data_IF_628676506687
#
_entry.id   IF_628676506687
#
_cell.length_a   1.000
_cell.length_b   1.000
_cell.length_c   1.000
_cell.angle_alpha   90.00
_cell.angle_beta   90.00
_cell.angle_gamma   90.00
#
_symmetry.space_group_name_H-M   'P 1'
#
loop_
_entity.id
_entity.type
_entity.pdbx_description
1 polymer ?
#
# COMPACT_ATOMS: atom_id res chain seq x y z
N UNK A 1 12.77 17.99 -24.33
CA UNK A 1 12.24 16.67 -24.24
C UNK A 1 11.84 15.91 -25.65
N UNK A 2 11.12 16.77 -26.48
CA UNK A 2 10.77 15.90 -27.82
C UNK A 2 12.81 15.56 -28.54
N UNK A 3 12.56 14.66 -28.90
CA UNK A 3 13.16 14.06 -29.76
C UNK A 3 14.46 13.08 -28.96
N UNK A 4 13.95 13.03 -27.42
CA UNK A 4 14.57 12.28 -26.46
C UNK A 4 14.59 10.65 -26.51
N UNK A 5 15.29 9.50 -26.69
CA UNK A 5 14.89 8.15 -26.46
C UNK A 5 13.86 7.86 -25.35
N UNK A 6 12.96 7.19 -25.49
CA UNK A 6 12.89 6.57 -24.36
C UNK A 6 13.11 5.20 -23.75
N UNK A 7 13.79 5.11 -23.18
CA UNK A 7 14.53 3.38 -22.51
C UNK A 7 13.44 3.34 -21.28
N UNK A 8 12.80 1.37 -21.36
CA UNK A 8 12.09 0.93 -20.29
C UNK A 8 13.16 0.56 -19.51
N UNK A 9 12.22 0.17 -17.91
CA UNK A 9 13.41 -0.38 -17.13
C UNK A 9 14.10 -1.57 -16.90
N UNK A 10 13.92 -2.06 -17.78
CA UNK A 10 15.04 -3.21 -18.49
C UNK A 10 15.77 -2.83 -19.79
N UNK A 11 15.96 -1.19 -20.14
CA UNK A 11 16.61 -0.81 -20.54
C UNK A 11 16.42 -1.28 -21.66
N UNK A 12 15.25 -1.71 -22.57
CA UNK A 12 14.78 -1.66 -24.00
C UNK A 12 14.44 -0.04 -24.71
N UNK A 13 14.89 -0.11 -25.60
CA UNK A 13 14.22 1.26 -26.60
C UNK A 13 12.70 1.08 -27.02
N UNK A 14 12.13 1.60 -26.25
CA UNK A 14 10.52 1.73 -26.32
C UNK A 14 9.80 2.68 -27.54
N UNK A 15 10.73 4.03 -27.78
CA UNK A 15 10.42 4.58 -28.92
C UNK A 15 10.49 6.55 -28.86
N UNK A 16 10.35 7.13 -29.50
CA UNK A 16 11.15 8.83 -29.36
C UNK A 16 9.67 9.54 -28.44
N UNK A 17 10.22 10.81 -27.53
CA UNK A 17 9.36 11.81 -27.13
C UNK A 17 9.22 12.41 -28.64
N UNK A 18 7.72 12.59 -29.02
CA UNK A 18 7.56 13.42 -29.95
C UNK A 18 6.54 14.57 -29.64
N UNK A 19 6.12 14.81 -28.37
CA UNK A 19 5.59 15.93 -27.23
C UNK A 19 5.26 15.50 -26.14
N UNK A 20 4.62 16.67 -25.74
CA UNK A 20 3.47 16.74 -24.35
C UNK A 20 2.88 17.69 -24.48
N UNK A 21 1.56 16.60 -23.35
CA UNK A 21 0.67 17.18 -23.61
C UNK A 21 0.07 17.29 -21.89
N UNK A 22 0.08 18.27 -21.04
CA UNK A 22 -0.18 18.12 -19.79
C UNK A 22 0.57 17.51 -19.12
N UNK A 23 0.27 16.58 -17.87
CA UNK A 23 0.57 15.69 -17.69
C UNK A 23 1.44 14.28 -18.17
N UNK A 24 0.80 14.42 -19.51
CA UNK A 24 1.11 13.59 -20.54
C UNK A 24 2.66 13.55 -21.52
N UNK A 25 3.21 12.33 -21.62
CA UNK A 25 4.45 12.16 -22.81
C UNK A 25 3.78 11.76 -24.18
N UNK A 26 3.90 11.95 -25.04
CA UNK A 26 3.33 11.32 -26.53
C UNK A 26 4.69 10.87 -26.92
N UNK A 27 4.88 9.38 -26.98
CA UNK A 27 5.83 8.94 -27.38
C UNK A 27 5.29 7.87 -28.99
N UNK A 28 6.05 8.20 -29.77
CA UNK A 28 6.26 7.61 -30.89
C UNK A 28 7.15 6.23 -31.20
N UNK A 29 6.36 5.08 -31.62
CA UNK A 29 6.69 3.87 -31.84
C UNK A 29 6.72 3.19 -33.27
N UNK A 30 7.41 2.27 -33.77
CA UNK A 30 7.30 2.29 -34.98
C UNK A 30 8.21 2.44 -36.39
N UNK A 31 8.61 1.89 -36.46
CA UNK A 31 9.61 1.85 -37.90
C UNK A 31 9.19 2.41 -39.34
N UNK A 32 7.92 1.77 -39.36
CA UNK A 32 7.31 1.97 -40.74
C UNK A 32 6.23 2.34 -40.71
N UNK A 33 5.31 1.73 -40.05
CA UNK A 33 3.78 2.42 -39.42
C UNK A 33 4.45 2.96 -37.97
N UNK A 34 3.77 4.37 -37.75
CA UNK A 34 4.55 5.15 -36.51
C UNK A 34 2.63 5.20 -35.68
N UNK A 35 3.09 5.17 -34.52
CA UNK A 35 1.91 5.09 -33.72
C UNK A 35 2.35 5.79 -32.36
N UNK A 36 1.79 6.88 -32.30
CA UNK A 36 1.50 7.40 -31.06
C UNK A 36 0.96 7.73 -30.12
N UNK A 37 1.91 7.16 -28.71
CA UNK A 37 1.19 6.62 -27.30
C UNK A 37 1.11 7.45 -26.71
N UNK A 38 0.69 7.30 -25.37
CA UNK A 38 0.83 8.51 -24.57
C UNK A 38 1.59 7.38 -23.20
N UNK A 39 2.49 8.33 -22.62
CA UNK A 39 3.26 7.96 -21.06
C UNK A 39 2.71 8.98 -20.33
N UNK A 40 2.79 8.56 -19.06
CA UNK A 40 2.49 9.25 -18.11
C UNK A 40 3.29 9.78 -17.41
N UNK A 41 4.07 11.08 -16.93
CA UNK A 41 5.01 12.01 -16.81
C UNK A 41 5.04 10.99 -15.38
N UNK A 42 4.57 10.96 -14.52
CA UNK A 42 4.86 10.21 -13.48
C UNK A 42 5.50 8.96 -13.06
N UNK A 43 5.39 8.09 -14.37
CA UNK A 43 6.44 7.14 -14.86
C UNK A 43 7.80 7.33 -15.30
N UNK A 44 7.76 8.32 -16.23
CA UNK A 44 8.75 9.11 -16.49
C UNK A 44 9.96 9.96 -16.19
N UNK A 45 10.92 8.68 -15.92
CA UNK A 45 12.42 10.13 -15.19
C UNK A 45 13.12 10.45 -16.65
N UNK A 46 13.67 11.42 -16.64
CA UNK A 46 14.15 12.61 -17.48
C UNK A 46 16.13 12.75 -17.54
N UNK A 47 16.71 11.76 -17.99
CA UNK A 47 17.91 12.13 -18.15
C UNK A 47 18.51 13.08 -18.73
N UNK A 48 18.96 13.98 -18.81
CA UNK A 48 18.85 15.77 -19.50
C UNK A 48 20.37 15.36 -20.09
N UNK A 49 21.30 14.92 -19.57
CA UNK A 49 22.69 14.60 -20.25
C UNK A 49 22.87 13.77 -21.26
N UNK A 50 22.05 12.44 -20.79
CA UNK A 50 21.90 11.77 -21.79
C UNK A 50 20.81 11.82 -23.07
N UNK A 51 20.33 12.91 -23.30
CA UNK A 51 18.87 12.96 -23.53
C UNK A 51 17.63 11.65 -24.05
N UNK A 52 17.96 11.20 -22.72
CA UNK A 52 16.89 10.09 -22.09
C UNK A 52 16.12 10.16 -21.52
N UNK A 53 14.92 9.44 -21.95
CA UNK A 53 13.63 9.20 -20.93
C UNK A 53 13.69 7.65 -20.42
N UNK A 54 13.69 7.70 -19.05
CA UNK A 54 13.80 5.92 -18.35
C UNK A 54 12.38 5.98 -18.03
N UNK A 55 11.47 5.46 -18.52
CA UNK A 55 10.30 4.70 -17.94
C UNK A 55 10.41 3.84 -16.92
N UNK A 56 9.36 4.13 -15.76
CA UNK A 56 9.25 2.48 -15.07
C UNK A 56 8.05 1.23 -15.65
N UNK A 57 7.21 1.89 -16.49
CA UNK A 57 7.13 1.02 -17.41
C UNK A 57 7.30 -0.21 -18.47
N UNK A 58 6.97 -1.17 -18.68
CA UNK A 58 7.41 -2.35 -20.01
C UNK A 58 6.90 -2.09 -21.18
N UNK A 59 7.23 -2.26 -22.02
CA UNK A 59 7.54 -1.73 -23.40
C UNK A 59 6.03 -2.38 -24.05
N UNK A 60 5.78 -3.55 -23.45
CA UNK A 60 4.44 -4.21 -23.82
C UNK A 60 2.95 -3.43 -23.43
N UNK A 61 2.85 -2.77 -21.95
CA UNK A 61 2.45 -1.94 -21.44
C UNK A 61 2.39 -0.63 -22.38
N UNK A 62 3.40 0.21 -22.77
CA UNK A 62 3.25 1.35 -23.70
C UNK A 62 2.56 0.55 -24.82
N UNK A 63 3.12 -0.49 -25.47
CA UNK A 63 2.38 -0.77 -26.84
C UNK A 63 0.92 -1.01 -26.63
N UNK A 64 0.61 -1.18 -25.84
CA UNK A 64 -1.09 -1.68 -25.43
C UNK A 64 -1.60 -0.77 -24.74
N UNK A 65 -1.05 1.02 -24.83
CA UNK A 65 -1.31 1.55 -24.05
C UNK A 65 -2.36 3.00 -25.49
N UNK A 66 -3.33 3.31 -24.97
CA UNK A 66 -4.15 4.54 -25.84
C UNK A 66 -3.17 5.28 -26.66
N UNK A 67 -3.44 4.88 -28.00
CA UNK A 67 -3.24 5.79 -29.20
C UNK A 67 -3.59 7.29 -29.54
N UNK A 68 -2.95 8.17 -29.50
CA UNK A 68 -3.16 9.81 -30.08
C UNK A 68 -4.14 10.02 -31.30
N UNK A 69 -5.24 10.42 -31.03
CA UNK A 69 -5.91 10.46 -32.79
C UNK A 69 -5.84 12.01 -32.58
N UNK A 70 -6.90 12.26 -33.42
CA UNK A 70 -7.05 13.45 -34.16
C UNK A 70 -7.45 14.95 -33.13
N UNK A 71 -8.43 14.65 -32.56
CA UNK A 71 -8.99 15.02 -31.08
C UNK A 71 -8.23 15.09 -29.82
N UNK A 72 -7.18 14.33 -30.40
CA UNK A 72 -5.71 14.46 -28.46
C UNK A 72 -5.86 13.76 -27.83
N UNK A 73 -4.91 13.62 -26.55
CA UNK A 73 -4.87 12.86 -25.59
C UNK A 73 -6.54 12.45 -24.89
N UNK A 74 -6.97 11.58 -24.75
CA UNK A 74 -7.98 11.21 -23.74
C UNK A 74 -7.07 10.61 -22.57
N UNK A 75 -7.26 11.47 -21.59
CA UNK A 75 -6.81 11.03 -19.94
C UNK A 75 -7.36 10.16 -19.24
N UNK A 76 -8.83 10.30 -19.55
CA UNK A 76 -9.55 9.16 -18.89
C UNK A 76 -8.84 7.66 -18.88
N UNK A 77 -8.76 7.56 -20.87
CA UNK A 77 -8.46 6.38 -20.73
C UNK A 77 -7.37 5.91 -20.90
N UNK A 78 -6.52 6.65 -20.79
CA UNK A 78 -4.90 6.70 -20.55
C UNK A 78 -4.73 6.68 -19.02
N UNK A 79 -5.77 7.40 -17.74
CA UNK A 79 -5.41 7.33 -16.59
C UNK A 79 -6.06 5.36 -16.28
N UNK A 80 -7.07 4.99 -16.87
CA UNK A 80 -7.26 3.61 -17.11
C UNK A 80 -6.78 2.55 -17.03
N UNK A 81 -6.03 2.94 -18.49
CA UNK A 81 -4.64 2.03 -18.51
C UNK A 81 -3.52 1.70 -17.95
N UNK A 82 -3.09 2.93 -16.95
CA UNK A 82 -1.79 3.01 -16.60
C UNK A 82 -2.23 2.59 -14.73
N UNK A 83 -3.81 2.18 -14.41
CA UNK A 83 -4.34 2.26 -13.13
C UNK A 83 -4.34 3.59 -12.24
N UNK A 84 -4.16 5.06 -13.07
CA UNK A 84 -4.06 5.85 -12.40
C UNK A 84 -5.12 6.52 -11.75
N UNK A 85 -5.47 6.66 -10.29
CA UNK A 85 -6.26 7.30 -9.87
C UNK A 85 -6.57 8.48 -10.15
N UNK A 86 -7.65 8.91 -11.33
CA UNK A 86 -7.79 9.90 -12.35
C UNK A 86 -9.59 10.06 -11.54
N UNK A 87 -9.79 10.94 -10.96
CA UNK A 87 -10.83 11.52 -10.52
C UNK A 87 -12.20 10.59 -9.72
N UNK A 88 -11.49 9.39 -9.79
CA UNK A 88 -12.17 8.60 -9.31
C UNK A 88 -12.99 8.55 -7.89
N UNK A 89 -13.76 9.01 -7.03
CA UNK A 89 -14.49 8.95 -5.86
C UNK A 89 -13.84 7.78 -5.34
N UNK A 90 -13.53 7.36 -4.19
CA UNK A 90 -12.79 6.54 -3.68
C UNK A 90 -13.48 5.28 -3.53
N UNK A 91 -12.79 4.21 -4.25
CA UNK A 91 -13.60 2.64 -4.77
C UNK A 91 -14.46 2.55 -3.90
N UNK A 92 -15.81 2.69 -4.64
CA UNK A 92 -17.30 2.39 -4.13
C UNK A 92 -17.32 1.29 -2.55
N UNK A 93 -16.58 -0.02 -2.86
CA UNK A 93 -16.64 -0.41 -1.71
C UNK A 93 -15.16 -0.26 -0.41
N UNK A 94 -15.87 0.97 0.49
CA UNK A 94 -15.29 1.47 1.74
C UNK A 94 -14.37 0.36 2.61
N UNK A 95 -14.03 -0.52 2.12
CA UNK A 95 -13.35 -2.07 2.58
C UNK A 95 -14.23 -2.02 4.19
N UNK A 96 -15.48 -1.79 3.46
CA UNK A 96 -16.62 -2.45 4.60
C UNK A 96 -16.91 -3.93 4.05
N UNK A 97 -15.89 -4.86 4.24
CA UNK A 97 -16.10 -5.87 3.91
C UNK A 97 -16.87 -6.37 4.78
N UNK A 98 -18.14 -7.01 4.05
CA UNK A 98 -18.97 -7.98 4.82
C UNK A 98 -18.79 -9.26 4.58
N UNK A 99 -18.48 -9.77 5.67
CA UNK A 99 -17.66 -11.01 6.03
C UNK A 99 -18.48 -11.87 5.83
N UNK A 100 -18.49 -12.64 4.73
CA UNK A 100 -19.62 -13.98 4.74
C UNK A 100 -19.69 -14.85 5.93
N UNK A 101 -20.80 -15.78 6.13
CA UNK A 101 -20.83 -16.05 7.26
C UNK A 101 -19.76 -16.92 7.54
N UNK A 102 -19.19 -17.61 6.58
CA UNK A 102 -18.13 -19.34 6.08
C UNK A 102 -17.15 -18.45 5.87
N UNK A 103 -16.28 -16.81 6.24
CA UNK A 103 -15.65 -16.25 6.42
C UNK A 103 -14.26 -16.70 6.85
N UNK A 104 -13.00 -17.75 6.36
CA UNK A 104 -12.41 -18.10 7.48
C UNK A 104 -11.36 -16.97 8.25
N UNK A 105 -11.24 -15.80 8.27
CA UNK A 105 -11.07 -14.68 8.53
C UNK A 105 -11.90 -13.93 9.93
N UNK A 106 -13.25 -14.60 9.74
CA UNK A 106 -14.11 -14.72 11.22
C UNK A 106 -13.61 -15.79 12.58
N UNK A 107 -13.21 -14.63 13.16
CA UNK A 107 -12.95 -15.17 14.72
C UNK A 107 -13.68 -15.59 15.78
N UNK A 108 -13.76 -16.54 16.30
CA UNK A 108 -14.19 -17.14 17.41
C UNK A 108 -15.11 -15.80 18.53
N UNK A 109 -14.18 -15.27 18.86
CA UNK A 109 -14.89 -13.51 19.67
C UNK A 109 -15.75 -12.77 18.66
N UNK A 110 -15.55 -12.87 17.62
CA UNK A 110 -16.02 -11.89 16.55
C UNK A 110 -17.58 -12.64 16.74
N UNK A 111 -17.55 -13.85 17.01
CA UNK A 111 -19.62 -14.67 17.06
C UNK A 111 -19.91 -14.70 18.47
N UNK A 112 -19.17 -14.34 19.29
CA UNK A 112 -19.76 -14.49 20.89
C UNK A 112 -19.79 -13.10 20.99
N UNK A 113 -19.34 -11.85 20.61
CA UNK A 113 -19.85 -10.33 20.93
C UNK A 113 -21.58 -10.15 19.63
N UNK A 114 -21.34 -10.92 18.50
CA UNK A 114 -22.70 -10.79 17.72
C UNK A 114 -23.69 -11.46 18.67
N UNK A 115 -23.67 -12.71 19.31
CA UNK A 115 -24.85 -13.92 19.94
C UNK A 115 -24.84 -12.93 21.54
N UNK A 116 -24.20 -12.03 21.66
CA UNK A 116 -24.62 -11.49 23.23
C UNK A 116 -24.33 -12.41 24.17
N UNK A 117 -23.19 -13.30 23.73
CA UNK A 117 -22.18 -14.16 24.48
C UNK A 117 -20.85 -13.74 24.96
N UNK A 118 -20.59 -13.49 26.57
CA UNK A 118 -19.61 -13.11 27.09
C UNK A 118 -18.25 -13.39 26.09
N UNK A 119 -17.27 -13.02 25.81
CA UNK A 119 -15.92 -13.61 24.95
C UNK A 119 -15.35 -14.17 26.41
N UNK A 120 -14.22 -14.14 25.68
CA UNK A 120 -13.08 -15.06 26.35
C UNK A 120 -12.24 -14.12 26.74
N UNK A 121 -11.82 -13.06 25.95
CA UNK A 121 -11.36 -12.01 26.46
C UNK A 121 -12.45 -11.53 27.28
N UNK A 122 -13.42 -10.82 27.33
CA UNK A 122 -13.98 -10.26 28.99
C UNK A 122 -13.98 -11.20 29.57
N UNK A 123 -14.23 -12.58 29.58
CA UNK A 123 -13.64 -13.26 30.91
C UNK A 123 -12.61 -13.21 31.54
N UNK A 124 -11.52 -12.85 30.55
CA UNK A 124 -10.18 -12.72 30.77
C UNK A 124 -9.60 -11.29 31.69
N UNK A 125 -10.72 -10.30 31.35
CA UNK A 125 -10.45 -9.20 31.98
C UNK A 125 -11.20 -8.56 33.21
N UNK A 126 -12.23 -9.49 33.26
CA UNK A 126 -13.13 -9.59 34.34
C UNK A 126 -12.13 -10.28 35.54
N UNK A 127 -11.56 -11.67 34.93
CA UNK A 127 -11.01 -12.04 36.64
C UNK A 127 -9.67 -11.57 36.77
N UNK A 128 -8.98 -10.53 35.65
CA UNK A 128 -7.84 -9.75 36.27
C UNK A 128 -8.34 -8.31 37.00
N UNK A 129 -9.63 -7.84 37.06
CA UNK A 129 -10.06 -6.85 37.44
C UNK A 129 -10.65 -7.44 39.01
N UNK A 130 -11.30 -8.47 39.01
CA UNK A 130 -11.23 -9.10 40.30
C UNK A 130 -10.02 -9.51 40.71
N UNK A 131 -9.28 -10.01 40.28
CA UNK A 131 -7.86 -10.51 41.18
C UNK A 131 -6.92 -9.14 41.31
N UNK A 132 -7.43 -8.23 41.92
CA UNK A 132 -6.23 -7.15 41.91
C UNK A 132 -4.65 -7.74 42.25
N UNK A 133 -3.98 -6.67 41.85
CA UNK A 133 -2.57 -7.10 41.98
C UNK A 133 -2.13 -7.84 43.68
N UNK A 134 -1.93 -9.08 43.43
CA UNK A 134 -1.51 -9.38 44.67
C UNK A 134 -2.38 -10.46 45.90
N UNK A 135 -3.56 -11.00 45.29
CA UNK A 135 -4.57 -11.79 45.83
C UNK A 135 -4.74 -12.85 45.15
N UNK A 136 -4.15 -13.86 44.73
CA UNK A 136 -3.96 -15.37 44.70
C UNK A 136 -4.05 -16.12 45.94
N UNK A 137 -4.84 -17.26 45.89
CA UNK A 137 -4.82 -18.63 46.56
C UNK A 137 -3.52 -18.79 47.14
N UNK A 138 -2.14 -18.55 46.80
CA UNK A 138 -0.45 -18.59 47.23
C UNK A 138 -0.34 -17.50 47.66
N UNK A 139 -1.02 -16.70 48.18
CA UNK A 139 -0.10 -15.33 48.64
C UNK A 139 -0.26 -15.05 50.14
N UNK A 140 1.20 -15.93 50.99
CA UNK A 140 1.02 -16.42 52.16
C UNK A 140 1.48 -14.61 52.56
N UNK A 141 1.08 -14.47 53.37
CA UNK A 141 1.90 -13.10 54.73
C UNK A 141 3.44 -13.67 54.37
N UNK A 142 4.33 -12.22 54.43
CA UNK A 142 5.32 -12.64 54.53
C UNK A 142 6.06 -13.50 55.75
N UNK A 143 6.61 -14.25 55.53
CA UNK A 143 7.41 -14.58 56.64
C UNK A 143 8.47 -13.97 57.58
N UNK A 144 8.27 -13.43 58.47
CA UNK A 144 9.24 -12.77 59.53
C UNK A 144 10.69 -13.52 59.07
N UNK A 145 11.16 -12.83 58.58
CA UNK A 145 12.63 -13.01 58.10
C UNK A 145 13.73 -13.88 59.55
N UNK A 146 13.66 -14.83 59.90
CA UNK A 146 14.91 -15.01 60.80
C UNK A 146 16.17 -14.70 60.35
N UNK A 147 16.75 -13.83 61.20
CA UNK A 147 18.26 -13.74 61.17
C UNK A 147 19.07 -12.83 59.75
N UNK A 148 19.56 -11.89 60.65
CA UNK A 148 20.47 -10.74 59.84
C UNK A 148 20.65 -9.45 60.47
N UNK A 149 20.19 -9.66 61.22
CA UNK A 149 20.35 -7.45 61.82
C UNK A 149 22.08 -7.29 62.25
N UNK A 150 22.60 -6.55 61.88
CA UNK A 150 23.59 -5.96 62.47
C UNK A 150 23.70 -4.34 61.63
N UNK A 151 23.07 -3.76 62.27
CA UNK A 151 23.54 -1.92 61.79
C UNK A 151 25.23 -1.78 62.42
N UNK A 152 25.70 -1.18 61.58
CA UNK A 152 27.09 -0.40 61.45
C UNK A 152 26.94 0.50 62.28
N UNK A 153 27.37 0.58 63.59
CA UNK A 153 27.62 2.29 64.19
C UNK A 153 28.79 2.20 64.42
N UNK A 154 29.59 3.23 65.12
CA UNK A 154 31.31 3.37 64.84
C UNK A 154 31.73 3.95 66.30
N UNK A 155 32.78 3.35 66.02
CA UNK A 155 34.12 5.02 66.91
C UNK A 155 35.17 3.82 67.16
#
# INVERSE_FOLDING_TARGET
MEGYDVLTFDDQRAGTVVGKQGSNLIVEQGAIFKHRRVLPDVFATVDEGGKIVRTTVSKDVLDSAPEVGDEGVDEQAVAEHYGLAYGDDAPGTLGDGSLNPDDPTRTAETQEQRTGVETAAAGRARIQQEQGRGQGPNDHPESPGLLGDRNLHGR
#
